data_IF_765316644411
#
_entry.id   IF_765316644411
#
_cell.length_a   1.000
_cell.length_b   1.000
_cell.length_c   1.000
_cell.angle_alpha   90.00
_cell.angle_beta   90.00
_cell.angle_gamma   90.00
#
_symmetry.space_group_name_H-M   'P 1'
#
loop_
_entity.id
_entity.type
_entity.pdbx_description
1 polymer ?
#
# COMPACT_ATOMS: atom_id res chain seq x y z
N UNK A 1 -22.45 19.42 1.61
CA UNK A 1 -21.46 19.40 0.62
C UNK A 1 -20.44 18.10 1.55
N UNK A 2 -20.87 16.86 1.05
CA UNK A 2 -20.92 15.71 1.92
C UNK A 2 -19.16 15.40 2.17
N UNK A 3 -18.70 16.48 2.81
CA UNK A 3 -17.14 16.44 3.36
C UNK A 3 -16.58 14.83 3.16
N UNK A 4 -16.95 13.87 3.49
CA UNK A 4 -16.30 12.19 2.92
C UNK A 4 -16.04 12.29 1.78
N UNK A 5 -17.17 12.47 0.55
CA UNK A 5 -16.84 11.93 -0.72
C UNK A 5 -15.46 12.60 -1.27
N UNK A 6 -15.41 13.99 -1.20
CA UNK A 6 -14.56 14.62 -1.20
C UNK A 6 -13.01 14.11 -0.81
N UNK A 7 -12.71 13.85 0.44
CA UNK A 7 -11.72 13.54 0.84
C UNK A 7 -11.36 11.78 0.40
N UNK A 8 -12.62 10.88 0.30
CA UNK A 8 -12.24 9.87 -0.44
C UNK A 8 -11.75 9.82 -1.95
N UNK A 9 -12.15 10.63 -2.94
CA UNK A 9 -12.38 10.87 -4.24
C UNK A 9 -10.40 11.52 -4.34
N UNK A 10 -10.00 12.52 -3.50
CA UNK A 10 -8.62 13.05 -2.92
C UNK A 10 -7.58 12.00 -2.58
N UNK A 11 -8.10 11.02 -1.67
CA UNK A 11 -6.54 9.91 -1.80
C UNK A 11 -6.51 9.28 -3.08
N UNK A 12 -7.75 8.33 -3.19
CA UNK A 12 -7.65 8.19 -4.81
C UNK A 12 -7.16 8.67 -5.92
N UNK A 13 -7.00 10.02 -6.10
CA UNK A 13 -6.29 10.58 -6.82
C UNK A 13 -4.46 10.67 -6.97
N UNK A 14 -4.28 11.08 -5.45
CA UNK A 14 -3.12 10.50 -4.76
C UNK A 14 -2.37 9.76 -4.55
N UNK A 15 -3.25 8.33 -4.58
CA UNK A 15 -2.96 7.37 -5.17
C UNK A 15 -1.59 6.85 -6.75
N UNK A 16 -3.00 7.69 -7.27
CA UNK A 16 -2.19 7.06 -8.75
C UNK A 16 -1.12 8.48 -9.09
N UNK A 17 -1.59 9.93 -8.47
CA UNK A 17 -0.65 10.91 -8.71
C UNK A 17 1.32 10.19 -8.30
N UNK A 18 1.13 9.97 -7.15
CA UNK A 18 2.29 9.45 -6.53
C UNK A 18 2.64 8.27 -7.51
N UNK A 19 1.78 6.94 -7.74
CA UNK A 19 2.51 6.16 -9.00
C UNK A 19 3.08 6.84 -10.14
N UNK A 20 2.31 7.96 -10.59
CA UNK A 20 3.03 8.50 -11.47
C UNK A 20 4.86 9.04 -11.31
N UNK A 21 4.44 9.52 -10.10
CA UNK A 21 5.76 10.28 -9.73
C UNK A 21 6.88 9.33 -9.33
N UNK A 22 6.32 7.66 -9.12
CA UNK A 22 7.37 6.77 -9.14
C UNK A 22 7.90 6.35 -10.86
N UNK A 23 7.07 6.57 -11.60
CA UNK A 23 8.08 6.55 -12.88
C UNK A 23 8.49 5.23 -13.42
N UNK A 24 7.68 3.89 -12.52
CA UNK A 24 7.88 2.98 -12.85
C UNK A 24 7.48 2.03 -13.90
N UNK A 25 7.87 1.08 -14.65
CA UNK A 25 7.26 -0.05 -15.47
C UNK A 25 5.58 -0.58 -14.65
N UNK A 26 4.81 -0.65 -15.42
CA UNK A 26 3.15 -0.73 -14.40
C UNK A 26 2.73 -1.92 -16.13
N UNK A 27 2.58 -3.54 -15.77
CA UNK A 27 2.69 -4.61 -16.20
C UNK A 27 1.69 -5.44 -15.61
N UNK A 28 1.53 -6.51 -16.11
CA UNK A 28 0.64 -7.69 -15.57
C UNK A 28 1.74 -8.30 -14.54
N UNK A 29 0.65 -8.62 -13.32
CA UNK A 29 1.32 -9.19 -12.41
C UNK A 29 2.67 -10.29 -12.67
N UNK A 30 2.17 -11.33 -13.07
CA UNK A 30 2.35 -12.43 -13.60
C UNK A 30 3.71 -12.32 -14.31
N UNK A 31 4.05 -10.95 -15.44
CA UNK A 31 5.03 -10.42 -16.48
C UNK A 31 6.05 -9.44 -15.63
N UNK A 32 5.60 -8.44 -14.11
CA UNK A 32 6.33 -7.59 -13.39
C UNK A 32 7.58 -8.78 -12.32
N UNK A 33 8.64 -9.22 -13.35
CA UNK A 33 9.43 -9.97 -12.23
C UNK A 33 10.42 -9.10 -12.20
N UNK A 34 10.63 -8.80 -10.29
CA UNK A 34 11.80 -8.01 -9.61
C UNK A 34 12.89 -8.44 -10.01
N UNK A 35 13.39 -9.48 -10.46
CA UNK A 35 15.21 -9.99 -10.91
C UNK A 35 15.26 -8.90 -12.02
N UNK A 36 14.34 -8.46 -13.13
CA UNK A 36 14.80 -7.88 -14.23
C UNK A 36 14.64 -6.57 -13.97
N UNK A 37 14.82 -5.91 -12.87
CA UNK A 37 14.58 -4.18 -12.37
C UNK A 37 15.59 -4.19 -11.46
N UNK A 38 16.12 -5.26 -10.42
CA UNK A 38 16.67 -5.16 -9.28
C UNK A 38 16.79 -6.34 -8.74
N UNK A 39 18.15 -6.47 -7.68
CA UNK A 39 18.42 -6.99 -6.76
C UNK A 39 17.67 -7.00 -5.89
N UNK A 40 16.78 -8.12 -5.11
CA UNK A 40 15.96 -8.31 -4.08
C UNK A 40 16.44 -8.77 -3.06
N UNK A 41 16.58 -8.28 -2.06
CA UNK A 41 17.00 -8.47 0.00
C UNK A 41 16.00 -8.53 0.93
N UNK A 42 16.26 -8.92 1.37
CA UNK A 42 15.39 -8.82 2.71
C UNK A 42 16.50 -7.70 3.37
N UNK A 43 15.15 -6.77 4.58
CA UNK A 43 15.83 -6.16 5.37
C UNK A 43 14.91 -7.17 6.53
N UNK A 44 15.57 -6.41 7.81
CA UNK A 44 15.52 -6.69 9.68
C UNK A 44 14.29 -5.27 10.06
N UNK A 45 13.36 -5.78 10.17
CA UNK A 45 12.91 -4.41 11.38
C UNK A 45 12.99 -4.48 12.17
N UNK A 46 14.24 -4.15 13.26
CA UNK A 46 14.49 -4.55 14.96
C UNK A 46 13.13 -4.06 15.30
N UNK A 47 12.46 -2.57 15.18
CA UNK A 47 11.50 -2.65 15.75
C UNK A 47 10.10 -2.83 15.90
N UNK A 48 10.25 -4.10 14.61
CA UNK A 48 8.54 -4.88 14.25
C UNK A 48 9.25 -6.62 14.58
N UNK A 49 8.77 -7.00 15.86
CA UNK A 49 9.36 -7.98 16.30
C UNK A 49 10.40 -8.99 15.06
N UNK A 50 11.70 -8.12 15.01
CA UNK A 50 12.40 -8.90 14.08
C UNK A 50 11.60 -9.56 13.04
N UNK A 51 10.87 -8.59 12.23
CA UNK A 51 10.46 -9.70 11.14
C UNK A 51 11.42 -9.27 9.38
N UNK A 52 11.34 -10.22 9.24
CA UNK A 52 12.53 -10.00 7.47
C UNK A 52 10.86 -9.60 6.68
N UNK A 53 11.34 -8.48 5.92
CA UNK A 53 10.69 -8.30 4.85
C UNK A 53 11.12 -8.21 3.42
N UNK A 54 10.88 -8.17 2.35
CA UNK A 54 11.39 -7.91 1.02
C UNK A 54 11.72 -6.62 0.81
N UNK A 55 12.84 -6.46 0.15
CA UNK A 55 13.14 -5.09 -0.18
C UNK A 55 12.29 -4.15 -1.11
N UNK A 56 12.14 -5.02 -2.16
CA UNK A 56 11.73 -4.58 -3.42
C UNK A 56 10.25 -5.56 -3.64
N UNK A 57 9.02 -4.85 -3.62
CA UNK A 57 7.69 -5.90 -4.40
C UNK A 57 6.82 -5.36 -4.76
N UNK A 58 6.16 -6.40 -5.26
CA UNK A 58 4.88 -5.76 -6.28
C UNK A 58 3.50 -5.53 -6.00
N UNK A 59 3.09 -4.35 -6.31
CA UNK A 59 1.98 -3.69 -5.47
C UNK A 59 0.91 -4.21 -6.29
N UNK A 60 -0.62 -4.59 -6.54
CA UNK A 60 -1.43 -4.43 -7.52
C UNK A 60 -2.13 -3.42 -7.49
N UNK A 61 -2.40 -2.51 -8.49
CA UNK A 61 -2.67 -0.78 -8.56
C UNK A 61 -4.48 -1.24 -8.29
N UNK A 62 -5.01 -2.42 -8.27
CA UNK A 62 -6.62 -2.37 -8.06
C UNK A 62 -6.78 -2.94 -6.44
N UNK A 63 -5.48 -2.63 -5.96
CA UNK A 63 -5.90 -2.55 -4.14
C UNK A 63 -6.62 -1.32 -3.72
N UNK A 64 -6.78 -0.14 -4.68
CA UNK A 64 -7.14 0.95 -4.14
C UNK A 64 -8.42 0.87 -4.67
N UNK A 65 -9.08 -0.22 -5.15
CA UNK A 65 -10.86 -0.43 -5.39
C UNK A 65 -11.34 -1.68 -4.80
N UNK A 66 -10.43 -2.85 -4.41
CA UNK A 66 -10.37 -4.14 -3.52
C UNK A 66 -9.58 -4.59 -2.82
N UNK A 67 -9.77 -5.54 -2.00
CA UNK A 67 -9.18 -6.14 -1.21
C UNK A 67 -7.80 -7.08 -1.66
N UNK A 68 -6.45 -6.95 -1.35
CA UNK A 68 -5.99 -7.63 -2.23
C UNK A 68 -5.88 -9.33 -1.99
N UNK A 69 -6.44 -9.72 -0.89
CA UNK A 69 -7.06 -11.01 -0.36
C UNK A 69 -8.37 -11.29 -1.62
N UNK A 70 -9.16 -10.51 -1.95
CA UNK A 70 -10.06 -10.83 -2.69
C UNK A 70 -9.19 -11.12 -4.16
N UNK A 71 -8.35 -10.48 -4.55
CA UNK A 71 -8.02 -10.25 -5.60
C UNK A 71 -7.02 -11.92 -5.78
N UNK A 72 -6.44 -12.14 -4.73
CA UNK A 72 -5.43 -13.24 -4.32
C UNK A 72 -6.53 -14.82 -4.78
N UNK A 73 -7.76 -14.23 -3.99
CA UNK A 73 -8.80 -15.65 -4.64
C UNK A 73 -9.36 -15.75 -5.95
N UNK A 74 -8.84 -14.83 -6.60
CA UNK A 74 -8.93 -15.13 -8.30
C UNK A 74 -7.91 -14.80 -8.93
N UNK A 75 -7.19 -15.97 -9.19
CA UNK A 75 -5.68 -16.54 -9.87
C UNK A 75 -5.55 -15.63 -11.07
N UNK A 76 -6.32 -15.81 -11.80
CA UNK A 76 -6.34 -15.27 -13.41
C UNK A 76 -6.27 -14.10 -13.16
N UNK A 77 -7.17 -13.38 -12.33
CA UNK A 77 -7.71 -11.75 -12.14
C UNK A 77 -6.03 -10.83 -11.51
N UNK A 78 -5.80 -12.39 -10.75
CA UNK A 78 -4.54 -11.76 -9.43
C UNK A 78 -2.84 -11.49 -10.61
N UNK A 79 -2.67 -12.84 -11.57
CA UNK A 79 -1.65 -13.21 -12.51
C UNK A 79 -1.90 -11.86 -13.71
N UNK A 80 -3.41 -11.55 -14.12
CA UNK A 80 -3.35 -10.64 -15.30
C UNK A 80 -3.70 -8.91 -14.91
N UNK A 81 -3.67 -8.85 -13.57
CA UNK A 81 -3.68 -7.65 -13.01
C UNK A 81 -2.52 -6.49 -13.11
N UNK A 82 -2.62 -5.29 -13.11
CA UNK A 82 -1.72 -4.58 -13.37
C UNK A 82 -1.13 -4.24 -11.73
N UNK A 83 -0.32 -4.23 -12.34
CA UNK A 83 1.39 -4.28 -10.67
C UNK A 83 2.54 -2.97 -10.83
N UNK A 84 2.43 -2.51 -10.11
CA UNK A 84 3.98 -1.78 -9.86
C UNK A 84 5.23 -2.30 -9.31
N UNK A 85 6.11 -1.95 -9.63
CA UNK A 85 7.76 -2.54 -8.32
C UNK A 85 7.78 -1.18 -7.77
N UNK A 86 7.70 -1.78 -6.35
CA UNK A 86 7.94 -0.76 -5.19
C UNK A 86 8.58 -1.32 -4.12
N UNK A 87 9.31 -0.58 -3.37
CA UNK A 87 10.12 -0.20 -2.06
C UNK A 87 9.40 -0.71 -0.99
N UNK A 88 9.55 -1.36 -0.09
CA UNK A 88 8.73 -1.64 1.04
C UNK A 88 8.20 -0.42 1.59
N UNK A 89 8.96 0.63 2.18
CA UNK A 89 8.39 2.15 1.95
C UNK A 89 6.79 2.73 1.51
N UNK A 90 7.19 2.36 -0.18
CA UNK A 90 6.83 2.48 -0.74
C UNK A 90 5.12 1.99 -1.12
N UNK A 91 5.25 1.13 -0.57
CA UNK A 91 4.54 -0.28 -0.84
C UNK A 91 3.81 0.25 0.78
N UNK A 92 4.12 0.36 1.67
CA UNK A 92 3.57 1.14 2.95
C UNK A 92 2.75 2.14 3.10
N UNK A 93 3.44 3.11 2.10
CA UNK A 93 2.96 4.63 1.60
C UNK A 93 1.52 4.32 0.80
N UNK A 94 1.28 3.19 -0.05
CA UNK A 94 0.65 3.06 -1.20
C UNK A 94 -0.66 2.50 -0.01
N UNK A 95 -0.41 1.74 1.32
CA UNK A 95 -1.74 0.85 1.55
C UNK A 95 -1.95 2.21 2.50
N UNK A 96 -1.51 3.17 2.97
CA UNK A 96 -1.42 4.25 3.74
C UNK A 96 -2.35 5.17 3.04
N UNK A 97 -2.52 5.19 1.40
CA UNK A 97 -2.90 6.25 1.00
C UNK A 97 -4.80 5.22 0.36
N UNK A 98 -4.73 3.93 0.47
CA UNK A 98 -5.77 3.02 0.61
C UNK A 98 -6.67 3.00 1.41
N UNK A 99 -6.22 3.15 3.10
CA UNK A 99 -6.94 2.87 4.26
C UNK A 99 -7.17 4.61 4.37
N UNK A 100 -6.78 5.64 4.25
CA UNK A 100 -7.30 6.80 4.01
C UNK A 100 -8.38 7.34 2.95
N UNK A 101 -8.36 6.49 1.67
CA UNK A 101 -9.20 6.33 0.54
C UNK A 101 -10.58 5.71 1.28
N UNK A 102 -10.97 4.54 2.25
CA UNK A 102 -11.67 3.78 2.60
C UNK A 102 -12.43 3.08 1.72
N UNK A 103 -11.66 2.91 0.75
CA UNK A 103 -12.51 2.31 -0.63
C UNK A 103 -12.68 0.66 -0.15
N UNK A 104 -11.80 -0.31 0.26
CA UNK A 104 -11.75 -1.76 0.79
C UNK A 104 -11.26 -1.74 2.19
N UNK A 105 -11.40 -2.94 2.84
CA UNK A 105 -11.24 -3.38 3.83
C UNK A 105 -11.38 -5.25 3.84
N UNK A 106 -10.48 -5.64 4.31
CA UNK A 106 -9.06 -5.07 5.00
C UNK A 106 -8.11 -5.32 4.15
N UNK A 107 -6.74 -4.73 4.88
CA UNK A 107 -5.60 -4.87 4.30
C UNK A 107 -4.42 -5.22 5.21
N UNK A 108 -5.04 -6.48 5.57
CA UNK A 108 -4.31 -6.94 7.06
C UNK A 108 -3.17 -7.82 6.89
N UNK A 109 -2.73 -7.59 5.29
CA UNK A 109 -1.42 -8.47 4.55
C UNK A 109 -0.26 -7.50 4.84
N UNK A 110 -0.62 -6.20 5.07
CA UNK A 110 0.64 -5.31 5.09
C UNK A 110 1.18 -5.15 6.78
N UNK A 111 -0.33 -5.05 7.94
CA UNK A 111 0.00 -5.16 9.23
C UNK A 111 1.03 -6.36 9.64
N UNK A 112 0.86 -7.69 8.70
CA UNK A 112 1.81 -8.55 8.81
C UNK A 112 3.64 -8.46 8.86
N UNK A 113 3.37 -6.99 8.00
CA UNK A 113 5.11 -6.86 7.76
C UNK A 113 5.41 -5.45 8.24
N UNK A 114 4.85 -4.28 9.22
CA UNK A 114 5.06 -3.53 9.40
C UNK A 114 4.26 -2.92 10.71
N UNK A 115 4.44 -2.54 11.85
CA UNK A 115 3.92 -1.82 13.12
C UNK A 115 3.43 -0.50 12.79
N UNK A 116 2.04 -0.14 13.71
CA UNK A 116 1.61 1.08 13.05
C UNK A 116 2.57 2.02 13.45
N UNK A 117 3.64 1.99 14.63
CA UNK A 117 4.70 3.23 14.81
C UNK A 117 5.49 3.50 13.26
N UNK A 118 6.37 2.49 13.04
CA UNK A 118 6.81 2.65 11.77
C UNK A 118 6.07 3.23 10.53
N UNK A 119 4.40 2.24 10.25
CA UNK A 119 4.50 2.57 9.28
C UNK A 119 3.27 4.21 9.29
N UNK A 120 3.11 4.94 10.59
CA UNK A 120 3.15 6.30 10.61
C UNK A 120 4.04 7.40 10.82
N UNK A 121 5.41 6.60 11.12
CA UNK A 121 6.40 7.36 10.68
C UNK A 121 6.88 7.60 9.08
N UNK A 122 6.43 6.84 8.09
CA UNK A 122 6.73 6.45 6.59
C UNK A 122 5.73 7.28 6.00
N UNK A 123 4.53 7.14 6.73
CA UNK A 123 3.53 7.72 6.09
C UNK A 123 3.67 9.42 6.19
N UNK A 124 3.74 9.57 7.53
CA UNK A 124 4.57 11.85 7.72
C UNK A 124 5.26 12.01 6.66
N UNK A 125 6.58 10.98 6.35
CA UNK A 125 7.51 11.36 5.32
C UNK A 125 7.42 11.70 4.13
N UNK A 126 6.21 10.64 3.83
CA UNK A 126 6.10 10.46 2.36
C UNK A 126 5.33 11.76 2.12
N UNK A 127 4.11 11.77 3.01
CA UNK A 127 3.04 13.22 2.73
C UNK A 127 3.41 14.28 2.74
N UNK A 128 4.82 14.61 3.41
CA UNK A 128 5.39 15.85 3.55
C UNK A 128 6.45 15.91 2.33
N UNK A 129 6.83 14.76 1.83
CA UNK A 129 7.99 14.74 0.68
C UNK A 129 7.09 14.76 -0.24
N UNK A 130 6.06 14.75 -0.63
CA UNK A 130 4.91 14.50 -2.23
C UNK A 130 3.94 15.38 -1.89
N UNK A 131 3.58 16.54 -0.57
CA UNK A 131 3.03 17.36 -0.32
C UNK A 131 1.31 17.00 -0.55
N UNK A 132 1.19 15.73 0.14
CA UNK A 132 0.05 14.89 0.08
C UNK A 132 -0.14 15.64 1.59
N UNK A 133 -1.78 15.76 1.90
CA UNK A 133 -2.46 15.47 2.91
C UNK A 133 -1.64 14.23 3.95
N UNK A 134 -1.40 14.86 5.14
CA UNK A 134 -1.40 13.87 6.05
C UNK A 134 -2.95 13.86 7.35
N UNK A 135 -3.02 12.78 7.73
CA UNK A 135 -4.27 12.43 8.00
C UNK A 135 -3.82 11.63 9.64
N UNK A 136 -3.86 12.57 10.75
CA UNK A 136 -3.93 12.15 12.23
C UNK A 136 -4.45 11.29 11.97
N UNK A 137 -3.90 10.11 13.02
CA UNK A 137 -4.79 8.94 13.79
C UNK A 137 -5.24 8.02 12.75
N UNK A 138 -5.08 8.20 11.54
CA UNK A 138 -5.57 7.34 10.47
C UNK A 138 -5.47 6.24 10.54
N UNK A 139 -4.71 5.30 11.46
CA UNK A 139 -5.31 3.81 12.09
C UNK A 139 -6.28 3.52 12.27
N UNK A 140 -7.03 4.81 12.70
CA UNK A 140 -8.48 4.40 13.45
C UNK A 140 -9.27 4.25 12.37
N UNK A 141 -8.64 4.63 11.38
CA UNK A 141 -9.51 4.04 9.60
C UNK A 141 -9.13 2.78 9.64
N UNK A 142 -8.54 1.90 10.13
CA UNK A 142 -8.39 0.60 9.72
C UNK A 142 -9.21 -0.42 10.30
N UNK A 143 -10.38 -0.15 9.30
CA UNK A 143 -11.13 -1.48 9.51
C UNK A 143 -10.61 -2.66 8.92
N UNK A 144 -10.43 -3.55 10.08
CA UNK A 144 -9.97 -4.95 10.70
C UNK A 144 -10.03 -5.34 11.81
N UNK A 145 -9.75 -4.62 13.01
CA UNK A 145 -9.91 -5.37 14.23
C UNK A 145 -11.70 -5.48 14.95
N UNK A 146 -12.59 -4.77 14.38
CA UNK A 146 -14.02 -4.81 14.75
C UNK A 146 -14.50 -6.38 14.51
N UNK A 147 -13.91 -7.39 14.91
CA UNK A 147 -13.91 -8.76 15.13
C UNK A 147 -13.24 -9.42 16.23
N UNK A 148 -12.22 -8.75 16.61
CA UNK A 148 -11.24 -9.17 17.73
C UNK A 148 -11.28 -8.27 19.02
N UNK A 149 -11.68 -8.07 19.79
CA UNK A 149 -11.43 -7.96 21.25
C UNK A 149 -13.00 -8.33 22.36
#
# INVERSE_FOLDING_TARGET
>A
MDNNKDEHNYFISQYFVFLKKLNRPIKPYSELIIKDYAKNYQIILRNNLNKKIWFWQRHHLDEIHTSGAILMANKEVYDKGLAVLVNWKEHAFLHYLIVCAQTTSPNFGFLMMVNFEIWDKIARDFCNRYNIKYIENWNKRFLGLENTL
#
